data_IF_482939839314
#
_entry.id   IF_482939839314
#
_cell.length_a   1.000
_cell.length_b   1.000
_cell.length_c   1.000
_cell.angle_alpha   90.00
_cell.angle_beta   90.00
_cell.angle_gamma   90.00
#
_symmetry.space_group_name_H-M   'P 1'
#
loop_
_entity.id
_entity.type
_entity.pdbx_description
1 polymer ?
#
# COMPACT_ATOMS: atom_id res chain seq x y z
N UNK A 1 58.44 -68.76 -16.11
CA UNK A 1 57.06 -68.45 -16.48
C UNK A 1 56.32 -68.34 -15.18
N UNK A 2 56.36 -66.80 -15.02
CA UNK A 2 55.35 -66.17 -14.12
C UNK A 2 54.53 -65.52 -14.50
N UNK A 3 53.10 -66.76 -14.39
CA UNK A 3 51.83 -66.28 -14.42
C UNK A 3 51.38 -65.09 -14.23
N UNK A 4 50.92 -63.53 -15.17
CA UNK A 4 50.14 -62.80 -14.96
C UNK A 4 49.52 -63.01 -13.57
N UNK A 5 49.90 -61.96 -12.32
CA UNK A 5 49.05 -62.06 -11.19
C UNK A 5 48.27 -60.89 -12.40
N UNK A 6 47.28 -61.61 -12.03
CA UNK A 6 46.24 -61.91 -13.23
C UNK A 6 45.81 -60.66 -13.60
N UNK A 7 45.82 -59.39 -15.10
CA UNK A 7 45.05 -58.45 -14.97
C UNK A 7 43.61 -58.27 -14.18
N UNK A 8 42.73 -59.04 -14.03
CA UNK A 8 41.62 -59.38 -13.77
C UNK A 8 41.96 -59.05 -11.72
N UNK A 9 43.01 -59.20 -11.05
CA UNK A 9 43.40 -58.73 -9.76
C UNK A 9 43.79 -57.65 -9.75
N UNK A 10 44.76 -56.75 -10.94
CA UNK A 10 44.77 -55.37 -10.72
C UNK A 10 43.52 -54.58 -11.00
N UNK A 11 42.96 -54.95 -11.81
CA UNK A 11 41.22 -54.13 -12.03
C UNK A 11 40.66 -54.32 -10.74
N UNK A 12 40.48 -55.02 -10.32
CA UNK A 12 39.67 -55.86 -9.01
C UNK A 12 40.04 -54.13 -7.58
N UNK A 13 41.78 -54.35 -7.77
CA UNK A 13 42.38 -53.22 -6.44
C UNK A 13 42.08 -52.27 -7.28
N UNK A 14 41.97 -51.55 -8.27
CA UNK A 14 41.71 -50.66 -8.81
C UNK A 14 40.47 -49.99 -9.07
N UNK A 15 39.13 -50.95 -9.03
CA UNK A 15 37.79 -50.76 -9.09
C UNK A 15 37.62 -50.53 -7.41
N UNK A 16 38.33 -50.89 -6.84
CA UNK A 16 38.18 -51.10 -4.82
C UNK A 16 38.52 -49.51 -4.81
N UNK A 17 39.16 -49.30 -5.17
CA UNK A 17 40.45 -47.99 -5.14
C UNK A 17 39.91 -46.79 -5.51
N UNK A 18 39.00 -46.65 -7.12
CA UNK A 18 37.65 -45.97 -7.09
C UNK A 18 36.70 -45.81 -6.05
N UNK A 19 35.72 -47.08 -6.16
CA UNK A 19 34.96 -46.92 -5.06
C UNK A 19 35.40 -46.30 -3.77
N UNK A 20 36.54 -46.25 -3.10
CA UNK A 20 36.93 -45.71 -1.78
C UNK A 20 36.97 -44.14 -2.24
N UNK A 21 37.27 -43.75 -3.69
CA UNK A 21 37.80 -42.55 -4.25
C UNK A 21 36.25 -41.60 -4.30
N UNK A 22 35.13 -42.61 -4.67
CA UNK A 22 34.08 -41.67 -4.64
C UNK A 22 33.44 -41.90 -3.73
N UNK A 23 33.46 -42.58 -3.24
CA UNK A 23 32.47 -42.10 -1.03
C UNK A 23 33.49 -41.13 -0.14
N UNK A 24 34.88 -40.81 -0.76
CA UNK A 24 35.35 -39.62 -0.12
C UNK A 24 34.95 -38.27 -0.92
N UNK A 25 34.79 -38.55 -2.04
CA UNK A 25 34.30 -37.23 -3.18
C UNK A 25 33.01 -37.15 -2.47
N UNK A 26 31.83 -37.78 -2.10
CA UNK A 26 30.49 -37.56 -1.26
C UNK A 26 30.53 -37.38 0.15
N UNK A 27 31.74 -37.72 0.92
CA UNK A 27 31.71 -37.70 2.33
C UNK A 27 32.78 -36.65 2.57
N UNK A 28 32.87 -35.48 1.65
CA UNK A 28 33.97 -34.37 2.34
C UNK A 28 33.96 -33.62 3.36
N UNK A 29 33.18 -33.86 4.90
CA UNK A 29 33.37 -33.46 5.72
C UNK A 29 33.11 -34.14 7.04
N UNK A 30 33.41 -34.99 7.05
CA UNK A 30 33.17 -36.58 8.25
C UNK A 30 33.90 -37.73 8.54
N UNK A 31 35.23 -37.20 8.32
CA UNK A 31 35.94 -38.01 8.71
C UNK A 31 37.29 -37.12 9.66
N UNK A 32 36.85 -36.86 10.95
CA UNK A 32 38.21 -36.70 11.49
C UNK A 32 38.73 -37.75 12.44
N UNK A 33 39.48 -38.25 12.60
CA UNK A 33 40.88 -38.79 13.82
C UNK A 33 42.27 -38.69 13.14
N UNK A 34 42.86 -38.41 14.21
CA UNK A 34 44.20 -38.01 13.87
C UNK A 34 45.21 -39.17 13.83
N UNK A 35 46.27 -38.87 13.13
CA UNK A 35 47.85 -39.05 13.30
C UNK A 35 48.97 -38.74 12.60
N UNK A 36 49.67 -38.23 12.05
CA UNK A 36 51.35 -37.81 11.55
C UNK A 36 51.26 -37.30 10.80
N UNK A 37 52.01 -35.92 10.70
CA UNK A 37 53.02 -35.27 9.14
C UNK A 37 53.69 -35.93 8.94
N UNK A 38 55.36 -35.22 7.87
CA UNK A 38 54.51 -34.23 7.08
C UNK A 38 55.18 -34.04 5.63
N UNK A 39 54.59 -32.84 4.33
CA UNK A 39 54.77 -33.01 3.39
C UNK A 39 54.46 -32.24 2.41
N UNK A 40 55.25 -30.93 1.72
CA UNK A 40 54.83 -30.08 1.08
C UNK A 40 55.59 -30.51 -0.27
N UNK A 41 54.18 -30.81 -1.50
CA UNK A 41 54.72 -31.33 -2.81
C UNK A 41 53.48 -30.27 -3.39
N UNK A 42 54.04 -29.48 -3.89
CA UNK A 42 53.42 -28.44 -5.11
C UNK A 42 52.55 -29.06 -5.72
N UNK A 43 50.98 -29.26 -5.77
CA UNK A 43 50.99 -29.57 -7.42
C UNK A 43 50.17 -28.21 -7.90
N UNK A 44 50.96 -27.93 -9.04
CA UNK A 44 50.61 -27.04 -10.08
C UNK A 44 49.33 -27.68 -10.73
N UNK A 45 48.30 -27.21 -10.49
CA UNK A 45 47.05 -27.68 -11.35
C UNK A 45 47.43 -26.99 -12.71
N UNK A 46 47.16 -27.15 -13.28
CA UNK A 46 47.20 -27.34 -14.73
C UNK A 46 46.19 -27.20 -15.08
N UNK A 47 45.45 -25.61 -15.24
CA UNK A 47 44.10 -25.35 -16.03
C UNK A 47 44.15 -25.62 -17.57
N UNK A 48 42.75 -25.51 -17.82
CA UNK A 48 41.92 -26.40 -18.69
C UNK A 48 42.13 -24.98 -20.04
N UNK A 49 42.18 -25.17 -21.39
CA UNK A 49 42.62 -23.68 -22.12
C UNK A 49 41.60 -22.90 -22.71
N UNK A 50 41.98 -21.75 -22.83
CA UNK A 50 41.48 -20.42 -23.25
C UNK A 50 39.95 -20.96 -24.19
N UNK A 51 38.52 -20.63 -23.67
CA UNK A 51 37.45 -20.43 -24.74
C UNK A 51 36.37 -20.02 -24.12
N UNK A 52 36.09 -19.21 -22.38
CA UNK A 52 35.19 -19.25 -21.89
C UNK A 52 34.83 -17.39 -22.38
N UNK A 53 35.92 -16.83 -22.39
CA UNK A 53 35.21 -15.44 -22.21
C UNK A 53 34.28 -14.85 -23.43
N UNK A 54 33.96 -15.22 -24.39
CA UNK A 54 32.76 -14.94 -25.73
C UNK A 54 31.92 -15.23 -25.37
N UNK A 55 30.71 -16.29 -24.40
CA UNK A 55 29.80 -16.73 -23.85
C UNK A 55 29.71 -16.13 -22.61
N UNK A 56 30.54 -15.91 -21.55
CA UNK A 56 30.44 -14.78 -20.60
C UNK A 56 29.89 -13.46 -20.87
N UNK A 57 30.45 -12.91 -21.75
CA UNK A 57 29.80 -11.52 -22.07
C UNK A 57 28.22 -10.99 -22.57
N UNK A 58 28.09 -12.10 -23.51
CA UNK A 58 26.58 -11.71 -23.15
C UNK A 58 25.81 -12.15 -22.41
N UNK A 59 25.65 -12.79 -21.80
CA UNK A 59 25.10 -13.18 -20.17
C UNK A 59 25.41 -12.29 -19.01
N UNK A 60 26.75 -11.25 -18.77
CA UNK A 60 27.06 -10.76 -17.96
C UNK A 60 25.96 -9.39 -18.45
N UNK A 61 26.14 -9.26 -19.98
CA UNK A 61 25.01 -7.71 -20.15
C UNK A 61 23.71 -8.07 -20.08
N UNK A 62 23.19 -9.40 -20.29
CA UNK A 62 22.11 -9.83 -19.74
C UNK A 62 21.56 -9.34 -18.38
N UNK A 63 22.26 -10.00 -17.51
CA UNK A 63 22.25 -9.91 -15.72
C UNK A 63 22.21 -8.32 -15.23
N UNK A 64 22.88 -7.63 -16.19
CA UNK A 64 22.93 -5.91 -16.17
C UNK A 64 21.92 -5.46 -16.16
N UNK A 65 21.24 -5.61 -17.60
CA UNK A 65 20.13 -4.93 -18.05
C UNK A 65 19.09 -5.71 -16.99
N UNK A 66 19.23 -6.75 -16.84
CA UNK A 66 17.82 -7.25 -15.73
C UNK A 66 17.89 -6.79 -14.34
N UNK A 67 19.17 -6.27 -13.55
CA UNK A 67 19.46 -5.85 -12.31
C UNK A 67 19.08 -4.37 -12.52
N UNK A 68 19.07 -3.74 -13.66
CA UNK A 68 19.11 -2.24 -13.66
C UNK A 68 17.23 -2.22 -13.82
N UNK A 69 16.24 -3.21 -15.08
CA UNK A 69 14.68 -3.44 -14.73
C UNK A 69 14.75 -3.64 -13.53
N UNK A 70 14.84 -4.22 -12.76
CA UNK A 70 14.53 -4.34 -11.27
C UNK A 70 14.67 -3.21 -10.74
N UNK A 71 15.84 -2.76 -10.48
CA UNK A 71 15.64 -1.39 -9.52
C UNK A 71 14.94 -0.56 -10.13
N UNK A 72 14.55 -0.49 -11.34
CA UNK A 72 13.49 0.23 -11.93
C UNK A 72 11.86 0.30 -11.49
N UNK A 73 12.05 -1.19 -11.40
CA UNK A 73 10.64 -2.11 -11.37
C UNK A 73 10.22 -1.08 -9.47
N UNK A 74 11.25 -1.75 -8.75
CA UNK A 74 11.12 -1.47 -7.33
C UNK A 74 11.06 -0.05 -7.12
N UNK A 75 11.63 0.81 -7.89
CA UNK A 75 11.34 2.41 -7.79
C UNK A 75 9.79 2.52 -7.94
N UNK A 76 8.78 2.17 -8.92
CA UNK A 76 7.62 2.42 -9.73
C UNK A 76 7.19 1.45 -8.60
N UNK A 77 7.35 0.96 -7.88
CA UNK A 77 6.48 0.15 -6.70
C UNK A 77 6.35 1.06 -5.60
N UNK A 78 7.86 1.39 -5.42
CA UNK A 78 7.57 2.45 -4.02
C UNK A 78 6.80 3.42 -4.19
N UNK A 79 7.14 4.58 -5.46
CA UNK A 79 6.22 5.41 -6.02
C UNK A 79 5.02 5.10 -5.64
N UNK A 80 4.56 3.90 -6.21
CA UNK A 80 2.74 3.52 -5.99
C UNK A 80 2.39 4.09 -4.64
N UNK A 81 2.95 3.02 -3.72
CA UNK A 81 3.16 2.56 -2.38
C UNK A 81 2.94 3.96 -1.84
N UNK A 82 3.21 5.39 -1.88
CA UNK A 82 3.58 6.47 -1.71
C UNK A 82 2.56 7.55 -1.75
N UNK A 83 1.49 6.85 -3.15
CA UNK A 83 0.54 7.37 -3.72
C UNK A 83 -0.97 6.56 -2.75
N UNK A 84 -0.50 5.76 -2.26
CA UNK A 84 -1.89 4.94 -1.51
C UNK A 84 -1.97 5.32 -0.18
N UNK A 85 -3.59 5.13 0.12
CA UNK A 85 -4.13 5.59 1.56
C UNK A 85 -3.55 4.83 2.58
N UNK A 86 -1.97 4.47 2.95
CA UNK A 86 -1.47 3.29 3.40
C UNK A 86 -2.03 3.80 5.27
N UNK A 87 -2.35 3.01 6.15
CA UNK A 87 -2.86 3.09 7.39
C UNK A 87 -1.40 2.41 8.13
N UNK A 88 -1.14 2.87 8.99
CA UNK A 88 0.37 2.20 9.23
C UNK A 88 0.19 0.73 9.80
N UNK A 89 -0.66 0.16 9.35
CA UNK A 89 -1.08 -1.26 9.54
C UNK A 89 -0.43 -2.26 8.60
N UNK A 90 0.10 -2.24 7.67
CA UNK A 90 1.12 -2.59 6.08
C UNK A 90 2.32 -2.35 6.92
N UNK A 91 2.67 -2.65 7.67
CA UNK A 91 4.22 -3.59 7.89
C UNK A 91 5.01 -4.05 6.94
N UNK A 92 4.37 -4.95 5.84
CA UNK A 92 4.66 -5.99 5.04
C UNK A 92 4.17 -5.87 3.50
N UNK A 93 4.10 -5.28 2.59
CA UNK A 93 3.01 -5.10 1.11
C UNK A 93 3.61 -6.62 0.95
N UNK A 94 3.49 -7.11 0.19
CA UNK A 94 3.66 -7.95 -1.53
C UNK A 94 3.54 -7.41 -3.03
N UNK A 95 4.07 -7.53 -3.61
CA UNK A 95 3.61 -6.53 -4.49
C UNK A 95 2.38 -6.58 -5.05
N UNK A 96 1.76 -7.83 -5.36
CA UNK A 96 0.34 -8.68 -5.61
C UNK A 96 -0.59 -7.65 -4.74
N UNK A 97 -0.55 -7.63 -3.70
CA UNK A 97 -1.17 -6.77 -2.28
C UNK A 97 -1.65 -5.29 -2.68
N UNK A 98 -0.45 -4.08 -3.16
CA UNK A 98 -0.44 -3.36 -3.42
C UNK A 98 -1.07 -2.98 -4.54
N UNK A 99 -0.87 -3.69 -6.16
CA UNK A 99 -1.43 -3.35 -6.87
C UNK A 99 -2.94 -3.82 -6.80
N UNK A 100 -3.26 -5.08 -5.82
CA UNK A 100 -4.99 -5.33 -5.73
C UNK A 100 -5.22 -3.64 -5.03
N UNK A 101 -4.81 -3.21 -4.17
CA UNK A 101 -5.36 -1.85 -3.26
C UNK A 101 -5.35 -0.58 -4.21
N UNK A 102 -4.24 -0.70 -5.45
CA UNK A 102 -4.18 0.28 -5.64
C UNK A 102 -5.61 0.39 -6.83
N UNK A 103 -6.16 -0.99 -7.92
CA UNK A 103 -7.40 -0.65 -8.38
C UNK A 103 -8.28 -0.47 -7.28
N UNK A 104 -8.20 -1.21 -5.96
CA UNK A 104 -9.80 -0.72 -5.34
C UNK A 104 -9.63 0.67 -5.09
N UNK A 105 -8.51 1.06 -5.00
CA UNK A 105 -8.35 2.98 -4.79
C UNK A 105 -8.85 3.99 -5.41
N UNK A 106 -8.77 3.50 -6.86
CA UNK A 106 -8.80 4.17 -8.27
C UNK A 106 -10.26 3.71 -8.09
N UNK A 107 -10.55 2.81 -8.07
CA UNK A 107 -12.12 2.58 -8.05
C UNK A 107 -13.27 3.38 -7.51
N UNK A 108 -12.84 3.98 -5.58
CA UNK A 108 -12.88 4.62 -4.71
C UNK A 108 -13.17 5.82 -5.24
N UNK A 109 -11.99 6.31 -5.84
CA UNK A 109 -11.78 7.48 -6.26
C UNK A 109 -12.65 8.38 -7.09
N UNK A 110 -12.87 7.00 -8.47
CA UNK A 110 -14.11 7.06 -9.43
C UNK A 110 -15.35 7.16 -8.67
N UNK A 111 -15.94 6.80 -7.99
CA UNK A 111 -16.99 6.46 -7.22
C UNK A 111 -17.50 7.66 -6.47
N UNK A 112 -16.53 8.17 -5.64
CA UNK A 112 -16.47 9.75 -4.86
C UNK A 112 -16.71 10.52 -5.98
N UNK A 113 -15.95 10.99 -7.22
CA UNK A 113 -15.86 11.91 -7.99
C UNK A 113 -17.64 12.02 -8.91
N UNK A 114 -18.00 10.86 -9.31
CA UNK A 114 -19.02 10.49 -9.37
C UNK A 114 -20.34 11.45 -8.11
N UNK A 115 -20.23 10.69 -7.41
CA UNK A 115 -20.95 11.20 -6.13
C UNK A 115 -20.97 12.94 -6.17
N UNK A 116 -19.80 13.53 -5.89
CA UNK A 116 -19.42 14.71 -5.70
C UNK A 116 -20.13 15.52 -7.06
N UNK A 117 -20.18 14.99 -8.16
CA UNK A 117 -20.34 15.90 -9.69
C UNK A 117 -22.01 15.41 -9.59
N UNK A 118 -23.15 14.46 -9.23
CA UNK A 118 -24.55 14.45 -8.84
C UNK A 118 -24.36 15.45 -7.57
N UNK A 119 -24.30 15.91 -6.40
CA UNK A 119 -24.60 16.54 -5.59
C UNK A 119 -24.22 18.34 -6.42
N UNK A 120 -23.18 18.20 -6.75
CA UNK A 120 -22.78 19.36 -7.84
C UNK A 120 -23.77 20.24 -8.89
N UNK A 121 -24.24 19.10 -9.13
CA UNK A 121 -25.37 19.52 -10.26
C UNK A 121 -27.24 19.43 -9.67
N UNK A 122 -27.39 19.08 -8.18
CA UNK A 122 -28.73 19.35 -7.85
C UNK A 122 -27.99 20.27 -6.80
N UNK A 123 -26.94 20.90 -6.83
CA UNK A 123 -26.99 22.26 -5.58
C UNK A 123 -27.03 23.61 -6.98
N UNK A 124 -26.65 23.11 -8.21
CA UNK A 124 -26.97 23.88 -9.45
C UNK A 124 -28.23 24.45 -9.45
N UNK A 125 -28.88 23.73 -9.80
CA UNK A 125 -30.51 23.62 -10.18
C UNK A 125 -31.34 23.66 -9.39
N UNK A 126 -30.60 23.63 -7.40
CA UNK A 126 -31.37 24.48 -6.44
C UNK A 126 -31.04 25.93 -6.68
N UNK A 127 -29.85 26.32 -7.14
CA UNK A 127 -29.46 27.62 -6.87
C UNK A 127 -29.89 28.46 -8.27
N UNK A 128 -30.15 28.54 -9.23
CA UNK A 128 -30.75 28.44 -10.49
C UNK A 128 -32.60 28.02 -9.70
N UNK A 129 -32.92 27.84 -9.34
CA UNK A 129 -34.69 27.57 -8.71
C UNK A 129 -34.62 29.48 -7.84
N UNK A 130 -33.85 29.34 -6.83
CA UNK A 130 -33.45 29.99 -5.80
C UNK A 130 -33.20 31.24 -6.35
N UNK A 131 -32.20 31.58 -7.34
CA UNK A 131 -32.26 32.48 -8.24
C UNK A 131 -33.63 32.87 -9.13
N UNK A 132 -34.21 31.87 -9.73
CA UNK A 132 -35.64 32.70 -9.97
C UNK A 132 -36.58 32.73 -9.55
N UNK A 133 -36.41 32.18 -8.19
CA UNK A 133 -37.63 32.91 -7.27
C UNK A 133 -37.22 34.64 -6.99
N UNK A 134 -36.02 34.74 -6.07
CA UNK A 134 -35.57 35.90 -6.10
C UNK A 134 -35.67 36.75 -7.02
N UNK A 135 -35.54 36.70 -8.26
CA UNK A 135 -36.18 37.66 -9.38
C UNK A 135 -37.57 38.04 -9.66
N UNK A 136 -38.26 36.98 -9.04
CA UNK A 136 -39.88 37.34 -9.19
C UNK A 136 -40.27 38.13 -7.78
N UNK A 137 -39.57 37.51 -6.75
CA UNK A 137 -40.13 38.86 -6.11
C UNK A 137 -39.31 40.34 -5.82
N UNK A 138 -38.06 39.91 -6.56
CA UNK A 138 -37.73 41.02 -6.83
C UNK A 138 -38.00 42.51 -7.51
N UNK A 139 -38.83 41.52 -9.11
CA UNK A 139 -39.47 42.36 -10.11
C UNK A 139 -40.36 42.84 -9.50
N UNK A 140 -40.55 43.89 -10.06
CA UNK A 140 -41.79 45.13 -8.71
C UNK A 140 -43.01 44.50 -8.73
N UNK A 141 -43.15 43.84 -7.99
CA UNK A 141 -45.12 43.56 -7.75
C UNK A 141 -46.30 44.91 -7.91
N UNK A 142 -45.31 46.17 -9.03
CA UNK A 142 -45.97 47.36 -9.01
C UNK A 142 -46.20 48.02 -10.49
N UNK A 143 -46.31 47.42 -11.55
CA UNK A 143 -46.45 48.03 -12.50
C UNK A 143 -47.50 47.43 -13.24
N UNK A 144 -48.27 46.48 -12.60
CA UNK A 144 -49.77 45.63 -12.54
C UNK A 144 -50.99 46.27 -11.97
N UNK A 145 -50.25 45.89 -10.80
CA UNK A 145 -51.27 45.96 -9.27
C UNK A 145 -51.89 47.36 -8.82
N UNK A 146 -50.74 48.34 -9.19
CA UNK A 146 -51.43 49.95 -8.55
C UNK A 146 -52.03 50.49 -9.49
N UNK A 147 -53.04 49.92 -10.37
CA UNK A 147 -53.34 50.53 -11.64
C UNK A 147 -55.11 49.94 -10.94
N UNK A 148 -55.07 48.76 -10.18
CA UNK A 148 -56.46 48.23 -9.94
C UNK A 148 -57.08 47.98 -8.74
N UNK A 149 -57.20 49.31 -7.74
CA UNK A 149 -57.04 49.23 -6.71
C UNK A 149 -58.57 50.78 -7.06
N UNK A 150 -59.39 49.93 -7.46
CA UNK A 150 -61.35 50.18 -7.51
C UNK A 150 -62.25 49.29 -8.64
N UNK A 151 -62.20 48.16 -7.89
CA UNK A 151 -63.81 47.88 -8.17
C UNK A 151 -64.52 46.46 -7.34
N UNK A 152 -64.90 47.44 -6.23
CA UNK A 152 -66.16 46.54 -5.14
C UNK A 152 -65.67 44.92 -5.48
N UNK A 153 -66.44 44.09 -4.75
CA UNK A 153 -67.59 43.64 -3.87
C UNK A 153 -67.40 42.39 -2.59
N UNK A 154 -68.30 42.66 -2.05
CA UNK A 154 -67.90 41.57 -0.81
C UNK A 154 -68.24 40.40 -0.88
N UNK A 155 -67.75 39.10 -0.33
CA UNK A 155 -68.91 37.99 -0.22
C UNK A 155 -67.90 36.72 -1.00
N UNK A 156 -67.17 35.85 -0.19
CA UNK A 156 -66.81 34.90 -0.16
C UNK A 156 -65.71 33.81 1.27
N UNK A 157 -66.34 33.54 2.26
CA UNK A 157 -65.72 33.42 3.20
C UNK A 157 -66.05 31.49 2.86
N UNK A 158 -65.12 30.60 2.78
CA UNK A 158 -65.17 29.29 2.28
C UNK A 158 -63.91 28.21 2.31
N UNK A 159 -63.60 28.11 3.67
CA UNK A 159 -62.43 26.92 4.01
C UNK A 159 -62.65 25.75 2.94
N UNK A 160 -61.40 25.92 2.74
CA UNK A 160 -60.43 24.44 2.34
C UNK A 160 -58.84 24.40 2.28
N UNK A 161 -58.72 24.36 3.37
CA UNK A 161 -56.70 24.66 3.54
C UNK A 161 -56.94 22.60 3.46
N UNK A 162 -56.86 21.74 2.45
CA UNK A 162 -56.21 20.26 1.78
C UNK A 162 -54.83 20.14 1.61
N UNK A 163 -53.59 20.45 2.41
CA UNK A 163 -52.62 19.15 1.71
C UNK A 163 -51.81 19.33 0.94
N UNK A 164 -51.25 20.04 0.73
CA UNK A 164 -49.72 19.40 -0.10
C UNK A 164 -49.00 18.77 0.27
N UNK A 165 -49.36 17.37 0.19
CA UNK A 165 -48.05 16.24 0.79
C UNK A 165 -46.80 16.34 0.12
N UNK A 166 -46.18 17.22 0.59
CA UNK A 166 -44.72 17.24 -0.34
C UNK A 166 -44.00 16.21 0.79
N UNK A 167 -44.14 15.12 0.77
CA UNK A 167 -42.78 13.84 0.81
C UNK A 167 -41.61 14.31 1.31
N UNK A 168 -41.49 14.77 2.27
CA UNK A 168 -40.26 14.97 3.25
C UNK A 168 -39.63 13.61 3.58
N UNK A 169 -39.29 12.88 2.82
CA UNK A 169 -38.58 11.46 2.95
C UNK A 169 -37.17 12.30 3.84
N UNK A 170 -37.08 12.34 4.57
CA UNK A 170 -36.06 12.30 5.96
C UNK A 170 -35.13 11.69 5.89
N UNK A 171 -33.89 12.07 5.15
CA UNK A 171 -32.31 11.49 4.94
C UNK A 171 -31.75 11.74 5.84
N UNK A 172 -31.84 10.90 6.84
CA UNK A 172 -31.29 10.61 8.33
C UNK A 172 -29.67 10.68 7.52
N UNK A 173 -29.16 11.93 7.81
CA UNK A 173 -27.81 12.05 7.96
C UNK A 173 -26.52 11.45 9.06
N UNK A 174 -26.35 10.51 8.95
CA UNK A 174 -25.81 9.46 9.52
C UNK A 174 -23.92 10.59 9.80
N UNK A 175 -24.55 11.09 11.83
CA UNK A 175 -23.58 12.02 12.08
C UNK A 175 -22.84 10.98 12.60
N UNK A 176 -22.58 9.42 12.39
CA UNK A 176 -21.76 8.33 13.32
C UNK A 176 -20.78 8.43 12.48
N UNK A 177 -20.29 8.26 11.35
CA UNK A 177 -19.32 7.70 10.80
C UNK A 177 -17.87 8.26 11.00
N UNK A 178 -17.81 9.95 11.42
CA UNK A 178 -16.84 10.20 11.30
C UNK A 178 -16.08 10.02 12.68
N UNK A 179 -16.18 8.81 13.92
CA UNK A 179 -15.22 7.90 14.32
C UNK A 179 -13.81 8.19 13.63
N UNK A 180 -13.19 9.29 13.73
CA UNK A 180 -11.94 9.29 13.50
C UNK A 180 -11.07 8.38 15.05
N UNK A 181 -10.99 7.32 14.13
CA UNK A 181 -10.47 5.73 15.42
C UNK A 181 -8.79 6.50 15.99
N UNK A 182 -9.31 6.90 17.21
CA UNK A 182 -7.92 6.80 18.07
C UNK A 182 -7.36 7.47 18.36
N UNK A 183 -7.62 8.54 18.95
CA UNK A 183 -6.33 9.51 19.56
C UNK A 183 -6.87 9.50 21.14
N UNK A 184 -6.41 7.75 21.85
CA UNK A 184 -6.35 7.92 23.34
C UNK A 184 -5.22 8.49 24.17
N UNK A 185 -4.82 9.73 23.71
CA UNK A 185 -3.78 10.46 24.37
C UNK A 185 -3.97 11.70 24.38
N UNK A 186 -5.13 12.27 24.70
CA UNK A 186 -5.13 13.95 24.86
C UNK A 186 -6.08 13.86 26.26
N UNK A 187 -6.17 12.85 26.67
CA UNK A 187 -6.23 13.31 28.42
C UNK A 187 -5.31 12.88 29.71
N UNK A 188 -4.23 13.65 28.93
CA UNK A 188 -3.09 13.53 30.45
C UNK A 188 -2.80 14.69 30.30
N UNK A 189 -3.53 15.67 30.96
CA UNK A 189 -2.95 16.99 30.55
C UNK A 189 -3.71 18.10 31.38
N UNK A 190 -4.61 17.57 32.60
CA UNK A 190 -5.01 18.78 33.16
C UNK A 190 -5.60 18.06 34.72
N UNK A 191 -4.58 17.84 35.58
CA UNK A 191 -4.68 18.00 36.86
C UNK A 191 -4.44 19.27 37.11
N UNK A 192 -5.76 20.00 38.04
CA UNK A 192 -5.45 20.76 38.66
C UNK A 192 -5.51 20.61 40.19
N UNK A 193 -4.50 19.73 40.97
CA UNK A 193 -4.63 19.38 42.12
C UNK A 193 -3.44 20.29 43.03
N UNK A 194 -4.41 21.41 43.87
CA UNK A 194 -4.03 22.15 44.52
C UNK A 194 -3.60 21.56 46.00
N UNK A 195 -2.18 21.46 46.48
CA UNK A 195 -1.65 21.17 47.66
C UNK A 195 -0.77 22.22 47.92
N UNK A 196 -0.67 23.10 48.83
CA UNK A 196 -0.27 23.89 49.39
C UNK A 196 1.11 23.05 50.64
N UNK A 197 2.20 23.59 50.34
CA UNK A 197 3.26 23.19 51.31
C UNK A 197 4.84 23.88 51.24
N UNK A 198 5.29 24.63 51.78
CA UNK A 198 6.46 25.34 51.96
C UNK A 198 7.26 24.70 52.70
N UNK A 199 8.58 24.33 52.00
CA UNK A 199 9.74 24.62 53.12
C UNK A 199 10.62 24.89 52.22
N UNK A 200 11.85 25.64 52.91
CA UNK A 200 13.23 26.27 52.65
C UNK A 200 14.12 25.41 52.80
N UNK A 201 15.35 25.55 52.30
CA UNK A 201 16.50 24.96 52.42
C UNK A 201 16.81 23.74 51.41
N UNK A 202 17.97 23.32 51.36
CA UNK A 202 19.41 24.17 50.91
C UNK A 202 20.36 23.46 49.99
N UNK A 203 21.35 23.57 49.11
CA UNK A 203 22.27 23.67 49.01
C UNK A 203 23.50 23.10 48.25
N UNK A 204 23.92 23.74 47.18
CA UNK A 204 24.67 23.17 46.00
C UNK A 204 26.23 22.56 46.91
N UNK A 205 26.33 21.08 46.42
CA UNK A 205 27.99 20.38 46.11
C UNK A 205 27.64 19.59 45.04
#
# INVERSE_FOLDING_TARGET
MESVASNIQVLLQAAEFLERREREAEHGYASLFPHRSPGPVHRKRKGPPPALGALDSGRSVHNELEKRRRAQLKRCLEQLKQQMPLGADCARYTTLSLLRRARMHIQKLEEQEQRAQRLKEQLRSKQQSLRQQLEQLRAPAGAGERERLRADSLDSSGLSSERSDSDHEELEVDVESVVFGGEAELLRGFSAGQEHSYSHSGAWL
#
